data_IF_079121346687
#
_entry.id   IF_079121346687
#
_cell.length_a   1.000
_cell.length_b   1.000
_cell.length_c   1.000
_cell.angle_alpha   90.00
_cell.angle_beta   90.00
_cell.angle_gamma   90.00
#
_symmetry.space_group_name_H-M   'P 1'
#
loop_
_entity.id
_entity.type
_entity.pdbx_description
1 polymer ?
#
# COMPACT_ATOMS: atom_id res chain seq x y z
N UNK A 1 44.24 76.23 -5.99
CA UNK A 1 44.35 76.39 -7.45
C UNK A 1 44.92 74.91 -6.95
N UNK A 2 44.69 73.48 -7.63
CA UNK A 2 43.68 73.33 -8.86
C UNK A 2 43.30 72.31 -8.03
N UNK A 3 42.26 71.37 -8.07
CA UNK A 3 41.05 71.35 -8.98
C UNK A 3 41.44 70.31 -9.70
N UNK A 4 41.06 68.88 -9.51
CA UNK A 4 40.08 68.27 -10.56
C UNK A 4 40.32 67.60 -11.45
N UNK A 5 39.77 66.02 -11.39
CA UNK A 5 39.19 64.92 -12.25
C UNK A 5 40.23 64.58 -13.65
N UNK A 6 40.63 63.22 -13.66
CA UNK A 6 39.53 62.09 -14.36
C UNK A 6 39.43 60.90 -14.22
N UNK A 7 38.90 60.08 -13.51
CA UNK A 7 37.91 59.57 -13.65
C UNK A 7 38.67 58.25 -14.84
N UNK A 8 38.81 56.78 -14.61
CA UNK A 8 38.92 55.65 -14.93
C UNK A 8 37.56 54.71 -13.94
N UNK A 9 36.65 54.27 -14.47
CA UNK A 9 35.49 53.81 -13.85
C UNK A 9 36.09 52.06 -14.14
N UNK A 10 36.37 51.42 -13.18
CA UNK A 10 36.26 49.68 -13.72
C UNK A 10 35.24 49.39 -12.18
N UNK A 11 34.16 49.24 -12.74
CA UNK A 11 33.34 49.03 -12.01
C UNK A 11 33.42 47.10 -12.40
N UNK A 12 34.21 46.65 -11.36
CA UNK A 12 34.16 45.31 -11.31
C UNK A 12 32.87 44.95 -10.21
N UNK A 13 31.54 44.42 -10.81
CA UNK A 13 30.70 43.65 -9.85
C UNK A 13 31.27 42.56 -9.92
N UNK A 14 31.63 42.04 -8.40
CA UNK A 14 31.28 41.22 -7.58
C UNK A 14 29.72 40.22 -7.25
N UNK A 15 29.71 39.72 -8.18
CA UNK A 15 28.58 38.76 -7.98
C UNK A 15 28.44 38.27 -7.10
N UNK A 16 28.10 38.44 -5.62
CA UNK A 16 27.55 37.48 -4.41
C UNK A 16 26.89 36.23 -5.03
N UNK A 17 27.64 35.31 -5.27
CA UNK A 17 27.12 34.15 -5.43
C UNK A 17 26.52 33.63 -4.05
N UNK A 18 24.88 33.88 -4.20
CA UNK A 18 24.58 33.40 -2.71
C UNK A 18 23.96 31.58 -2.95
N UNK A 19 25.09 31.05 -2.14
CA UNK A 19 24.65 29.62 -1.79
C UNK A 19 23.47 29.01 -1.40
N UNK A 20 22.46 29.16 -1.82
CA UNK A 20 21.31 28.63 -1.58
C UNK A 20 21.09 27.34 -0.68
N UNK A 21 21.39 27.42 0.56
CA UNK A 21 21.50 26.18 1.13
C UNK A 21 19.79 24.82 0.75
N UNK A 22 19.51 24.61 -0.73
CA UNK A 22 18.48 23.67 -0.75
C UNK A 22 18.59 23.10 0.32
N UNK A 23 17.19 22.59 0.93
CA UNK A 23 17.19 21.61 2.48
C UNK A 23 16.15 20.30 0.99
N UNK A 24 17.38 19.41 0.61
CA UNK A 24 17.12 18.03 -0.04
C UNK A 24 16.23 17.55 1.44
N UNK A 25 14.62 17.51 0.24
CA UNK A 25 13.51 16.72 0.83
C UNK A 25 13.50 15.85 0.14
N UNK A 26 13.96 14.48 1.15
CA UNK A 26 13.63 12.99 0.96
C UNK A 26 12.49 12.86 0.20
N UNK A 27 13.04 11.79 -1.07
CA UNK A 27 11.94 11.76 -2.06
C UNK A 27 10.70 11.28 -1.32
N UNK A 28 9.42 11.54 -1.73
CA UNK A 28 8.23 11.17 -1.68
C UNK A 28 8.31 9.62 -1.57
N UNK A 29 7.60 8.97 -0.24
CA UNK A 29 8.05 7.49 -0.52
C UNK A 29 6.62 6.92 -1.74
N UNK A 30 6.80 5.99 -2.40
CA UNK A 30 5.51 5.98 -3.45
C UNK A 30 4.71 5.19 -2.54
N UNK A 31 4.02 5.67 -2.70
CA UNK A 31 2.53 5.18 -2.16
C UNK A 31 2.47 3.94 -1.94
N UNK A 32 2.28 3.33 -0.71
CA UNK A 32 2.13 1.92 -0.19
C UNK A 32 3.24 1.07 -0.32
N UNK A 33 4.38 1.23 -0.26
CA UNK A 33 5.60 0.49 -0.02
C UNK A 33 5.83 0.71 1.65
N UNK A 34 6.49 -0.37 2.29
CA UNK A 34 6.99 -0.28 3.55
C UNK A 34 8.47 -0.65 3.16
N UNK A 35 9.53 0.14 4.31
CA UNK A 35 10.73 -0.02 4.36
C UNK A 35 11.76 -1.64 5.06
N UNK A 36 10.51 -1.90 5.82
CA UNK A 36 10.87 -3.25 6.61
C UNK A 36 11.01 -4.46 6.05
N UNK A 37 11.19 -4.55 4.78
CA UNK A 37 11.31 -6.01 4.20
C UNK A 37 13.19 -6.17 4.39
N UNK A 38 12.90 -7.05 5.59
CA UNK A 38 14.71 -7.95 5.16
C UNK A 38 13.93 -9.48 5.43
N UNK A 39 14.18 -10.08 4.20
CA UNK A 39 13.97 -11.51 4.31
C UNK A 39 14.63 -12.49 5.47
N UNK A 40 13.60 -12.58 6.82
CA UNK A 40 13.35 -13.73 7.85
C UNK A 40 12.72 -15.01 7.30
N UNK A 41 12.86 -15.95 8.44
CA UNK A 41 12.74 -16.89 8.43
C UNK A 41 11.00 -16.91 8.61
N UNK A 42 10.39 -17.65 7.69
CA UNK A 42 8.53 -17.80 8.15
C UNK A 42 8.25 -18.70 9.45
N UNK A 43 7.84 -18.21 10.31
CA UNK A 43 7.07 -18.46 11.56
C UNK A 43 5.75 -19.00 11.50
N UNK A 44 5.85 -20.25 12.31
CA UNK A 44 4.76 -21.36 12.58
C UNK A 44 3.33 -20.86 12.43
N UNK A 45 2.48 -20.52 12.18
CA UNK A 45 1.40 -20.75 12.81
C UNK A 45 0.38 -21.18 14.47
N UNK A 46 0.41 -20.35 15.05
CA UNK A 46 -0.30 -20.46 16.08
C UNK A 46 -2.03 -21.28 16.00
N UNK A 47 -2.17 -22.07 16.13
CA UNK A 47 -3.80 -22.64 15.37
C UNK A 47 -5.19 -22.20 16.01
N UNK A 48 -6.22 -21.77 15.50
CA UNK A 48 -7.56 -21.53 15.87
C UNK A 48 -8.38 -22.26 15.43
N UNK A 49 -9.37 -22.71 15.79
CA UNK A 49 -10.30 -24.03 15.45
C UNK A 49 -10.70 -23.57 13.92
N UNK A 50 -10.80 -24.49 13.15
CA UNK A 50 -11.09 -23.82 11.31
C UNK A 50 -13.26 -23.94 11.63
N UNK A 51 -13.42 -22.82 11.26
CA UNK A 51 -14.40 -22.32 10.73
C UNK A 51 -14.43 -22.66 9.12
N UNK A 52 -15.73 -23.39 8.70
CA UNK A 52 -15.33 -23.60 6.91
C UNK A 52 -14.67 -21.88 6.34
N UNK A 53 -13.83 -21.65 6.61
CA UNK A 53 -13.00 -20.22 5.64
C UNK A 53 -13.21 -20.89 4.61
N UNK A 54 -14.90 -20.43 3.74
CA UNK A 54 -15.05 -20.13 2.04
C UNK A 54 -13.39 -18.96 1.81
N UNK A 55 -12.55 -19.21 1.53
CA UNK A 55 -11.21 -18.58 1.82
C UNK A 55 -11.68 -16.96 0.90
N UNK A 56 -12.26 -17.45 0.11
CA UNK A 56 -13.07 -16.25 -0.67
C UNK A 56 -13.84 -16.30 -1.24
N UNK A 57 -14.84 -15.88 -1.37
CA UNK A 57 -16.21 -15.52 -2.09
C UNK A 57 -16.07 -16.09 -3.38
N UNK A 58 -16.34 -17.15 -3.97
CA UNK A 58 -16.16 -16.88 -5.73
C UNK A 58 -16.80 -15.88 -7.06
N UNK A 59 -17.62 -15.63 -6.24
CA UNK A 59 -18.58 -14.84 -6.81
C UNK A 59 -18.26 -13.23 -6.60
N UNK A 60 -17.28 -13.04 -6.07
CA UNK A 60 -17.12 -12.05 -5.50
C UNK A 60 -17.06 -10.68 -6.52
N UNK A 61 -16.35 -11.05 -7.67
CA UNK A 61 -16.43 -9.94 -9.05
C UNK A 61 -17.91 -9.33 -9.36
N UNK A 62 -19.11 -10.16 -9.03
CA UNK A 62 -20.64 -9.78 -9.08
C UNK A 62 -21.22 -9.28 -7.96
N UNK A 63 -20.65 -9.95 -6.65
CA UNK A 63 -20.84 -9.62 -5.21
C UNK A 63 -20.32 -8.39 -4.41
N UNK A 64 -19.66 -7.90 -4.74
CA UNK A 64 -18.65 -6.93 -4.36
C UNK A 64 -18.71 -5.72 -4.94
N UNK A 65 -18.47 -4.69 -4.29
CA UNK A 65 -18.50 -2.88 -5.27
C UNK A 65 -16.87 -3.03 -5.60
N UNK A 66 -16.25 -2.68 -6.49
CA UNK A 66 -15.49 -2.27 -7.23
C UNK A 66 -14.71 -1.18 -6.82
N UNK A 67 -13.95 -1.13 -6.13
CA UNK A 67 -13.14 0.25 -5.61
C UNK A 67 -12.27 1.11 -6.69
N UNK A 68 -11.61 0.19 -7.48
CA UNK A 68 -10.64 0.71 -7.94
C UNK A 68 -10.66 0.66 -9.45
N UNK A 69 -9.92 1.11 -10.86
CA UNK A 69 -9.65 1.08 -11.82
C UNK A 69 -8.28 -0.10 -11.91
N UNK A 70 -8.25 -0.37 -12.47
CA UNK A 70 -6.64 -1.48 -12.72
C UNK A 70 -5.63 -0.27 -12.22
N UNK A 71 -4.95 -0.81 -11.39
CA UNK A 71 -3.72 -0.25 -11.00
C UNK A 71 -2.03 -1.10 -10.76
N UNK A 72 -1.17 -0.83 -11.17
CA UNK A 72 -0.06 -1.43 -10.57
C UNK A 72 0.17 -2.06 -9.28
N UNK A 73 0.06 -3.07 -8.80
CA UNK A 73 0.33 -3.82 -7.41
C UNK A 73 1.58 -3.33 -6.42
N UNK A 74 1.94 -2.19 -6.25
CA UNK A 74 3.53 -1.39 -6.21
C UNK A 74 4.28 -1.89 -4.79
N UNK A 75 2.58 -2.20 -3.47
CA UNK A 75 3.14 -2.93 -2.52
C UNK A 75 3.40 -4.03 -2.41
N UNK A 76 3.23 -4.99 -3.44
CA UNK A 76 2.97 -6.75 -3.24
C UNK A 76 3.61 -7.22 -4.68
N UNK A 77 4.41 -8.61 -4.16
CA UNK A 77 5.06 -8.85 -5.22
C UNK A 77 6.19 -8.56 -5.76
N UNK A 78 6.68 -7.49 -5.45
CA UNK A 78 7.59 -6.63 -5.98
C UNK A 78 7.56 -5.90 -7.34
N UNK A 79 5.85 -5.59 -7.35
CA UNK A 79 5.50 -4.73 -8.30
C UNK A 79 5.14 -5.37 -9.63
N UNK A 80 5.08 -6.75 -9.21
CA UNK A 80 5.07 -7.78 -10.69
C UNK A 80 3.68 -7.62 -11.22
N UNK A 81 2.81 -7.36 -10.83
CA UNK A 81 1.35 -7.36 -11.69
C UNK A 81 0.91 -5.98 -11.40
N UNK A 82 -0.77 -6.44 -12.16
CA UNK A 82 -1.54 -5.29 -12.14
C UNK A 82 -2.73 -5.83 -11.18
N UNK A 83 -3.47 -4.96 -10.70
CA UNK A 83 -4.04 -5.57 -9.83
C UNK A 83 -5.95 -4.60 -9.85
N UNK A 84 -6.60 -4.97 -9.22
CA UNK A 84 -8.34 -4.91 -9.16
C UNK A 84 -8.91 -4.85 -7.73
N UNK A 85 -9.26 -3.97 -7.34
CA UNK A 85 -9.47 -3.81 -5.56
C UNK A 85 -11.05 -3.68 -5.77
N UNK A 86 -11.52 -4.95 -5.05
CA UNK A 86 -12.86 -5.09 -4.54
C UNK A 86 -13.38 -4.80 -3.28
N UNK A 87 -14.55 -4.79 -2.78
CA UNK A 87 -15.03 -4.69 -1.48
C UNK A 87 -16.39 -4.73 -0.86
N UNK A 88 -16.45 -5.28 -0.10
CA UNK A 88 -18.03 -5.08 0.29
C UNK A 88 -18.78 -4.27 1.24
N UNK A 89 -19.79 -3.53 0.94
CA UNK A 89 -20.13 -2.37 1.38
C UNK A 89 -19.81 -1.71 2.88
N UNK A 90 -19.45 -2.47 3.88
CA UNK A 90 -18.70 -1.68 5.31
C UNK A 90 -17.51 -1.45 4.73
N UNK A 91 -16.90 -2.15 4.47
CA UNK A 91 -14.92 -2.00 4.22
C UNK A 91 -15.24 -0.52 2.79
N UNK A 92 -16.35 -0.89 1.98
CA UNK A 92 -16.30 0.49 1.21
C UNK A 92 -16.60 1.30 1.98
N UNK A 93 -17.85 2.01 2.41
CA UNK A 93 -18.00 2.68 3.17
C UNK A 93 -16.92 3.42 4.26
N UNK A 94 -16.50 2.47 4.98
CA UNK A 94 -15.37 3.07 5.82
C UNK A 94 -14.02 3.32 5.35
N UNK A 95 -13.82 2.68 3.97
CA UNK A 95 -12.71 3.47 3.42
C UNK A 95 -12.85 4.95 2.99
N UNK A 96 -14.66 5.11 2.32
CA UNK A 96 -14.59 6.65 1.05
C UNK A 96 -14.80 7.64 2.88
N UNK A 97 -14.91 7.31 4.15
CA UNK A 97 -14.86 8.23 5.43
C UNK A 97 -13.75 8.20 6.00
N UNK A 98 -12.61 7.74 5.38
CA UNK A 98 -11.25 7.77 6.09
C UNK A 98 -11.54 7.08 7.72
N UNK A 99 -12.79 6.31 7.92
CA UNK A 99 -12.91 5.72 9.40
C UNK A 99 -11.44 5.55 9.78
N UNK A 100 -11.21 5.56 11.10
CA UNK A 100 -10.38 5.51 12.47
C UNK A 100 -10.58 3.62 12.14
N UNK A 101 -11.62 3.25 12.20
CA UNK A 101 -11.19 1.60 12.11
C UNK A 101 -12.64 1.07 10.88
N UNK A 102 -12.53 -0.18 10.57
CA UNK A 102 -13.27 -0.58 9.90
C UNK A 102 -14.07 -1.88 10.98
N UNK A 103 -15.07 -2.01 10.42
CA UNK A 103 -16.44 -2.94 11.00
C UNK A 103 -16.03 -4.58 10.75
N UNK A 104 -16.17 -4.96 11.90
CA UNK A 104 -15.87 -6.49 11.92
C UNK A 104 -16.33 -6.76 10.49
N UNK A 105 -16.47 -7.97 9.68
CA UNK A 105 -16.21 -8.21 8.87
C UNK A 105 -16.11 -7.82 7.34
N UNK A 106 -15.45 -6.32 7.25
CA UNK A 106 -15.28 -5.50 6.47
C UNK A 106 -13.94 -6.27 5.65
N UNK A 107 -14.00 -6.45 4.22
CA UNK A 107 -13.66 -7.55 3.17
C UNK A 107 -13.07 -7.15 2.05
N UNK A 108 -12.13 -6.74 2.01
CA UNK A 108 -11.28 -6.44 1.04
C UNK A 108 -10.21 -7.52 0.12
N UNK A 109 -10.38 -7.30 -1.60
CA UNK A 109 -10.24 -8.86 -2.47
C UNK A 109 -9.50 -7.75 -3.31
N UNK A 110 -8.11 -8.11 -3.77
CA UNK A 110 -7.57 -7.73 -4.49
C UNK A 110 -7.26 -8.88 -5.64
N UNK A 111 -7.50 -8.63 -6.78
CA UNK A 111 -7.34 -9.28 -8.06
C UNK A 111 -6.08 -9.34 -8.84
N UNK A 112 -5.03 -10.14 -9.36
CA UNK A 112 -4.30 -9.30 -10.19
C UNK A 112 -3.90 -10.00 -11.57
N UNK A 113 -3.02 -9.46 -12.28
CA UNK A 113 -2.62 -9.68 -13.41
C UNK A 113 -1.46 -10.07 -13.63
N UNK A 114 -0.56 -10.58 -14.91
CA UNK A 114 0.61 -10.16 -14.87
C UNK A 114 1.12 -9.21 -15.92
N UNK A 115 1.98 -8.10 -15.47
CA UNK A 115 2.06 -6.52 -15.72
C UNK A 115 3.04 -6.41 -17.13
N UNK A 116 1.78 -5.62 -18.34
CA UNK A 116 2.64 -6.09 -19.89
C UNK A 116 2.64 -7.26 -20.67
N UNK A 117 1.49 -8.25 -20.00
CA UNK A 117 1.30 -10.01 -20.65
C UNK A 117 -0.24 -9.76 -21.33
N UNK A 118 -0.62 -10.79 -21.89
CA UNK A 118 -2.01 -11.11 -22.08
C UNK A 118 -2.86 -11.22 -21.78
N UNK A 119 -2.67 -10.84 -20.19
CA UNK A 119 -3.65 -10.99 -19.76
C UNK A 119 -3.82 -12.17 -18.53
N UNK A 120 -2.91 -13.17 -18.44
CA UNK A 120 -2.94 -13.73 -17.81
C UNK A 120 -2.97 -13.71 -16.30
N UNK A 121 -3.81 -14.73 -15.43
CA UNK A 121 -4.18 -14.68 -14.26
C UNK A 121 -3.29 -14.57 -13.01
N UNK A 122 -2.81 -13.52 -12.21
CA UNK A 122 -1.95 -13.40 -10.85
C UNK A 122 -2.68 -14.23 -9.67
N UNK A 123 -2.23 -13.73 -8.44
CA UNK A 123 -2.73 -14.62 -7.05
C UNK A 123 -4.30 -13.57 -7.26
N UNK A 124 -5.20 -14.02 -6.13
CA UNK A 124 -6.07 -13.16 -5.77
C UNK A 124 -5.48 -13.42 -3.59
N UNK A 125 -5.70 -11.98 -3.74
CA UNK A 125 -5.27 -11.47 -2.12
C UNK A 125 -6.35 -10.95 -1.59
N UNK A 126 -6.76 -11.14 0.02
CA UNK A 126 -7.49 -10.39 0.54
C UNK A 126 -7.29 -10.22 2.01
N UNK A 127 -8.15 -8.94 2.58
CA UNK A 127 -7.80 -9.25 4.27
C UNK A 127 -9.33 -9.22 4.63
N UNK A 128 -9.63 -9.41 5.59
CA UNK A 128 -10.77 -9.35 6.66
C UNK A 128 -10.42 -9.28 7.54
N UNK A 129 -11.47 -8.19 8.25
CA UNK A 129 -11.45 -8.08 9.80
C UNK A 129 -12.25 -8.61 10.66
N UNK A 130 -11.47 -9.36 11.69
CA UNK A 130 -12.35 -10.23 12.22
C UNK A 130 -12.45 -9.63 13.55
N UNK A 131 -13.30 -10.35 14.70
CA UNK A 131 -13.79 -10.11 15.71
C UNK A 131 -12.57 -9.51 16.43
N UNK A 132 -12.73 -9.18 17.41
CA UNK A 132 -11.58 -8.22 18.50
C UNK A 132 -11.13 -9.97 19.08
N UNK A 133 -9.97 -9.76 19.79
CA UNK A 133 -9.07 -10.96 19.88
C UNK A 133 -8.39 -11.84 18.94
N UNK A 134 -8.92 -11.85 17.17
CA UNK A 134 -8.06 -12.55 16.56
C UNK A 134 -6.56 -11.89 16.61
N UNK A 135 -6.14 -10.66 16.27
CA UNK A 135 -5.13 -9.99 16.12
C UNK A 135 -4.70 -8.68 17.29
N UNK A 136 -4.97 -8.22 18.46
CA UNK A 136 -5.84 -7.39 18.75
C UNK A 136 -4.20 -6.62 18.52
N UNK A 137 -3.16 -6.75 18.74
CA UNK A 137 -2.06 -6.12 18.50
C UNK A 137 -1.70 -5.22 16.69
N UNK A 138 -2.33 -5.85 15.97
CA UNK A 138 -2.42 -5.48 14.41
C UNK A 138 -3.78 -5.31 13.65
N UNK A 139 -5.19 -5.37 14.39
CA UNK A 139 -6.10 -4.51 14.49
C UNK A 139 -7.01 -5.57 14.48
N UNK A 140 -6.96 -7.13 13.99
CA UNK A 140 -7.38 -8.21 14.17
C UNK A 140 -7.93 -8.81 12.51
N UNK A 141 -6.67 -8.22 11.91
CA UNK A 141 -7.05 -8.35 10.71
C UNK A 141 -6.48 -10.21 9.97
N UNK A 142 -7.24 -10.86 9.18
CA UNK A 142 -7.10 -11.67 8.94
C UNK A 142 -6.65 -11.63 7.28
N UNK A 143 -5.26 -12.57 6.71
CA UNK A 143 -4.90 -12.02 5.27
C UNK A 143 -4.82 -13.67 4.75
N UNK A 144 -5.25 -13.78 3.38
CA UNK A 144 -5.30 -14.57 2.75
C UNK A 144 -4.91 -14.28 1.64
N UNK A 145 -3.79 -15.46 0.49
CA UNK A 145 -3.52 -15.80 -0.84
C UNK A 145 -3.87 -16.43 -1.34
N UNK A 146 -4.55 -16.54 -2.59
CA UNK A 146 -4.53 -17.48 -3.63
C UNK A 146 -4.04 -17.45 -4.43
N UNK A 147 -3.57 -18.66 -4.57
CA UNK A 147 -2.65 -18.70 -6.69
C UNK A 147 -3.06 -19.09 -7.44
N UNK A 148 -2.39 -18.46 -8.47
CA UNK A 148 -3.21 -18.45 -9.61
C UNK A 148 -3.88 -19.63 -10.19
N UNK A 149 -3.35 -21.06 -9.74
CA UNK A 149 -4.36 -22.03 -9.39
C UNK A 149 -5.16 -22.42 -8.78
N UNK A 150 -5.67 -21.60 -8.00
CA UNK A 150 -6.40 -21.80 -6.89
C UNK A 150 -6.33 -22.34 -5.64
N UNK A 151 -4.73 -22.31 -5.15
CA UNK A 151 -4.13 -23.20 -4.11
C UNK A 151 -4.04 -21.98 -3.29
N UNK A 152 -4.75 -21.88 -1.64
CA UNK A 152 -4.32 -21.30 -0.92
C UNK A 152 -3.01 -21.54 -0.15
N UNK A 153 -2.43 -20.42 -0.46
CA UNK A 153 -0.89 -20.17 -0.06
C UNK A 153 -0.66 -19.64 1.26
N UNK A 154 -1.45 -18.65 1.34
CA UNK A 154 -1.60 -18.22 3.16
C UNK A 154 -2.81 -17.95 3.79
N UNK A 155 -3.24 -18.21 5.04
CA UNK A 155 -4.21 -17.93 5.49
C UNK A 155 -3.70 -17.34 6.97
N UNK A 156 -4.57 -16.38 7.40
CA UNK A 156 -4.32 -15.85 9.28
C UNK A 156 -3.28 -15.01 9.06
N UNK A 157 -2.30 -14.70 9.66
CA UNK A 157 -1.56 -13.46 10.18
C UNK A 157 -0.08 -13.83 10.15
N UNK A 158 -0.38 -14.03 9.24
CA UNK A 158 1.62 -14.27 7.76
C UNK A 158 2.48 -12.59 8.57
N UNK A 159 3.31 -12.92 9.16
CA UNK A 159 4.58 -11.88 9.53
C UNK A 159 4.32 -10.79 8.22
N UNK A 160 4.79 -11.29 7.38
CA UNK A 160 5.03 -10.32 6.24
C UNK A 160 4.38 -9.46 5.62
N UNK A 161 2.54 -9.80 5.63
CA UNK A 161 1.24 -9.15 5.33
C UNK A 161 1.41 -7.67 6.79
N UNK A 162 1.25 -8.53 7.66
CA UNK A 162 0.62 -7.87 8.77
C UNK A 162 1.92 -6.70 9.40
N UNK A 163 3.15 -6.91 9.64
CA UNK A 163 4.70 -5.57 9.47
C UNK A 163 3.82 -4.76 8.55
N UNK A 164 3.86 -5.24 6.97
CA UNK A 164 3.46 -4.27 6.35
C UNK A 164 2.25 -3.25 6.81
N UNK A 165 1.26 -3.83 6.56
CA UNK A 165 0.14 -3.19 6.79
C UNK A 165 -0.20 -2.85 8.14
N UNK A 166 0.83 -2.74 9.36
CA UNK A 166 1.04 -2.19 10.35
C UNK A 166 1.41 -0.73 10.22
N UNK A 167 1.97 -0.25 9.17
CA UNK A 167 2.69 1.22 8.56
C UNK A 167 1.39 1.83 8.25
N UNK A 168 0.63 1.33 7.57
CA UNK A 168 -1.33 1.90 7.37
C UNK A 168 -1.88 2.42 7.97
N UNK A 169 -1.72 4.23 7.57
CA UNK A 169 -2.15 4.84 8.73
C UNK A 169 -3.89 4.99 8.90
N UNK A 170 -4.25 3.92 8.35
CA UNK A 170 -5.77 4.01 8.65
C UNK A 170 -6.64 1.90 8.93
N UNK A 171 -6.27 2.04 10.03
CA UNK A 171 -7.04 0.49 10.45
C UNK A 171 -5.95 -0.10 9.70
N UNK A 172 -4.96 -0.32 9.62
CA UNK A 172 -3.97 -1.58 8.56
C UNK A 172 -4.45 -1.84 6.88
N UNK A 173 -5.16 -0.40 6.58
CA UNK A 173 -5.39 -0.31 5.00
C UNK A 173 -5.06 0.65 4.26
N UNK A 174 -4.23 0.37 3.59
CA UNK A 174 -3.48 1.37 2.35
C UNK A 174 -4.54 2.14 2.19
N UNK A 175 -4.35 3.74 1.59
CA UNK A 175 -4.88 4.61 0.62
C UNK A 175 -4.49 3.87 -1.06
N UNK A 176 -5.74 3.87 -1.78
CA UNK A 176 -5.75 4.06 -3.32
C UNK A 176 -4.74 5.27 -3.23
N UNK A 177 -3.47 5.48 -4.37
CA UNK A 177 -2.95 6.49 -4.48
C UNK A 177 -4.23 6.52 -5.60
N UNK A 178 -4.12 8.44 -5.80
CA UNK A 178 -4.72 8.56 -7.03
C UNK A 178 -4.15 8.36 -8.32
N UNK A 179 -5.02 7.22 -8.91
CA UNK A 179 -4.51 7.52 -10.52
C UNK A 179 -4.15 8.36 -11.23
N UNK A 180 -3.04 8.30 -11.86
CA UNK A 180 -2.40 9.41 -12.53
C UNK A 180 -3.76 10.29 -13.39
#
# INVERSE_FOLDING_TARGET
>A
MDAIARRWRLLLTLAAAATAAACDKPPESPVGVSQAMRPGPRAADAGAAPRPLTVLPADFRTRLGKLSGRFVSAGHAGARFDALLYANEGATEAFAKHAGTFPVGALFIKEHWERGGDGKRGPVMAMEKMAAGFDPAHGDWRFVVVAADGEVVVDGKPEGCVLCHDDAAHDHVFRLGSAP
#
